data_IF_249717565104
#
_entry.id   IF_249717565104
#
_cell.length_a   1.000
_cell.length_b   1.000
_cell.length_c   1.000
_cell.angle_alpha   90.00
_cell.angle_beta   90.00
_cell.angle_gamma   90.00
#
_symmetry.space_group_name_H-M   'P 1'
#
loop_
_entity.id
_entity.type
_entity.pdbx_description
1 polymer ?
#
# COMPACT_ATOMS: atom_id res chain seq x y z
N UNK A 1 -3.04 -11.74 16.68
CA UNK A 1 -3.79 -9.96 17.18
C UNK A 1 -2.55 -9.13 17.66
N UNK A 2 -2.00 -9.51 18.83
CA UNK A 2 -0.98 -8.70 19.25
C UNK A 2 0.16 -8.36 18.62
N UNK A 3 0.21 -8.87 17.34
CA UNK A 3 1.42 -8.50 16.30
C UNK A 3 1.39 -7.03 15.49
N UNK A 4 -0.17 -7.51 14.94
CA UNK A 4 -1.02 -6.51 14.16
C UNK A 4 -1.20 -5.05 14.66
N UNK A 5 -1.56 -5.56 16.65
CA UNK A 5 -1.43 -4.52 17.38
C UNK A 5 -0.18 -3.44 17.43
N UNK A 6 0.91 -4.68 17.15
CA UNK A 6 2.52 -3.20 17.88
C UNK A 6 2.43 -2.45 16.17
N UNK A 7 2.40 -3.34 15.61
CA UNK A 7 2.26 -2.38 13.72
C UNK A 7 1.46 -1.20 13.58
N UNK A 8 0.48 -1.55 14.07
CA UNK A 8 -0.59 0.03 14.72
C UNK A 8 -0.25 0.74 14.87
N UNK A 9 0.21 0.42 16.31
CA UNK A 9 1.17 1.17 17.25
C UNK A 9 2.41 2.03 16.50
N UNK A 10 3.67 1.11 16.10
CA UNK A 10 4.32 1.34 15.28
C UNK A 10 4.77 2.46 14.13
N UNK A 11 3.46 2.33 13.25
CA UNK A 11 2.75 3.49 12.51
C UNK A 11 2.07 4.51 13.03
N UNK A 12 1.49 4.42 13.94
CA UNK A 12 1.01 5.59 14.80
C UNK A 12 2.55 6.71 15.77
N UNK A 13 3.06 5.63 16.30
CA UNK A 13 4.59 5.98 16.99
C UNK A 13 5.59 6.97 15.56
N UNK A 14 5.46 6.33 15.19
CA UNK A 14 6.01 7.21 13.60
C UNK A 14 5.72 8.25 13.15
N UNK A 15 4.28 8.65 13.53
CA UNK A 15 3.94 10.08 12.83
C UNK A 15 4.23 11.32 14.02
N UNK A 16 4.90 10.96 15.14
CA UNK A 16 5.35 12.32 16.08
C UNK A 16 6.75 12.51 16.38
N UNK A 17 7.99 11.38 14.96
CA UNK A 17 8.92 11.68 15.14
C UNK A 17 9.61 12.79 14.07
N UNK A 18 9.26 13.05 12.91
CA UNK A 18 9.20 14.14 11.66
C UNK A 18 8.12 14.98 11.50
N UNK A 19 8.40 15.82 10.80
CA UNK A 19 7.58 17.06 9.98
C UNK A 19 6.22 15.80 9.62
N UNK A 20 6.40 14.68 9.66
CA UNK A 20 5.70 14.03 8.69
C UNK A 20 4.16 13.45 9.08
N UNK A 21 2.84 14.46 8.77
CA UNK A 21 1.85 14.16 9.12
C UNK A 21 0.99 12.89 8.69
N UNK A 22 0.27 12.22 8.98
CA UNK A 22 -0.62 11.34 8.20
C UNK A 22 -1.74 11.94 7.94
N UNK A 23 -2.34 11.81 6.57
CA UNK A 23 -3.06 12.65 6.05
C UNK A 23 -4.21 11.67 5.68
N UNK A 24 -4.09 10.47 5.56
CA UNK A 24 -5.34 9.71 5.48
C UNK A 24 -5.12 8.27 6.32
N UNK A 25 -6.19 7.42 6.20
CA UNK A 25 -6.01 6.17 6.52
C UNK A 25 -6.96 5.00 6.12
N UNK A 26 -7.04 3.83 5.38
CA UNK A 26 -8.15 3.23 5.34
C UNK A 26 -7.49 1.74 4.41
N UNK A 27 -7.68 1.36 3.75
CA UNK A 27 -7.90 -0.13 3.03
C UNK A 27 -8.09 -0.18 1.38
N UNK A 28 -6.96 -0.83 1.10
CA UNK A 28 -6.61 -0.85 -0.36
C UNK A 28 -7.06 -2.39 -1.14
N UNK A 29 -8.03 -2.28 -1.40
CA UNK A 29 -8.57 -3.70 -2.03
C UNK A 29 -7.56 -4.17 -3.63
N UNK A 30 -7.47 -5.08 -3.95
CA UNK A 30 -7.25 -5.09 -4.95
C UNK A 30 -7.37 -6.73 -5.68
N UNK A 31 -7.35 -7.25 -6.64
CA UNK A 31 -7.96 -8.01 -7.72
C UNK A 31 -6.29 -9.40 -8.30
N UNK A 32 -5.08 -9.10 -7.88
CA UNK A 32 -3.91 -9.81 -8.09
C UNK A 32 -3.14 -10.20 -7.64
N UNK A 33 -2.44 -11.28 -7.42
CA UNK A 33 -1.16 -12.16 -7.31
C UNK A 33 -1.50 -12.08 -5.76
N UNK A 34 -2.15 -12.90 -5.19
CA UNK A 34 -2.06 -12.68 -3.59
C UNK A 34 -2.61 -11.89 -2.18
N UNK A 35 -2.66 -10.72 -2.88
CA UNK A 35 -3.30 -9.79 -1.54
C UNK A 35 -4.20 -8.93 -2.48
N UNK A 36 -5.11 -9.33 -1.19
CA UNK A 36 -6.28 -9.61 -1.45
C UNK A 36 -7.23 -7.93 -0.74
N UNK A 37 -6.11 -7.27 0.30
CA UNK A 37 -6.79 -6.58 1.18
C UNK A 37 -5.17 -6.08 1.57
N UNK A 38 -4.99 -4.95 1.95
CA UNK A 38 -3.81 -4.00 2.18
C UNK A 38 -4.12 -3.00 3.28
N UNK A 39 -3.76 -2.62 4.36
CA UNK A 39 -4.25 -1.49 5.18
C UNK A 39 -3.37 -0.11 4.66
N UNK A 40 -4.05 0.92 4.23
CA UNK A 40 -3.26 1.36 3.11
C UNK A 40 -3.35 2.96 4.16
N UNK A 41 -1.74 3.56 4.17
CA UNK A 41 -2.29 5.03 4.33
C UNK A 41 -1.08 5.93 3.68
N UNK A 42 -1.80 6.88 3.95
CA UNK A 42 -1.24 8.55 3.33
C UNK A 42 -0.17 9.40 4.27
N UNK A 43 0.58 9.70 3.89
CA UNK A 43 1.74 11.07 4.68
C UNK A 43 1.95 11.93 4.01
N UNK A 44 2.15 12.97 4.91
CA UNK A 44 2.62 14.38 4.13
C UNK A 44 4.34 14.38 4.24
N UNK A 45 5.23 14.11 3.49
CA UNK A 45 6.14 15.02 3.86
C UNK A 45 6.87 15.86 2.79
N UNK A 46 5.68 16.61 2.19
CA UNK A 46 5.81 17.96 1.39
C UNK A 46 5.32 17.31 0.04
N UNK A 47 5.35 16.33 -0.47
CA UNK A 47 4.79 15.20 -1.55
C UNK A 47 4.32 14.14 -0.81
N UNK A 48 3.11 13.41 -1.44
CA UNK A 48 1.98 12.14 -0.38
C UNK A 48 3.14 10.68 -0.76
N UNK A 49 2.91 10.67 0.51
CA UNK A 49 4.01 8.74 0.76
C UNK A 49 2.87 8.20 1.05
N UNK A 50 2.71 6.99 0.38
CA UNK A 50 1.63 5.82 0.36
C UNK A 50 2.45 4.28 1.01
N UNK A 51 1.75 4.17 2.28
CA UNK A 51 2.46 2.94 3.21
C UNK A 51 1.38 1.97 3.57
N UNK A 52 1.55 1.12 2.49
CA UNK A 52 0.42 -0.17 2.86
C UNK A 52 1.12 -1.59 3.16
N UNK A 53 0.45 -2.17 3.97
CA UNK A 53 0.50 -3.37 4.46
C UNK A 53 -0.54 -4.16 4.58
N UNK A 54 0.12 -5.21 3.19
CA UNK A 54 -0.28 -6.81 2.81
C UNK A 54 -0.43 -7.15 3.67
N UNK A 55 -1.42 -8.11 4.16
CA UNK A 55 -1.85 -9.57 4.25
C UNK A 55 -2.34 -10.58 3.82
N UNK A 56 -2.07 -11.83 3.07
CA UNK A 56 -2.70 -12.91 2.52
C UNK A 56 -2.54 -13.66 3.15
N UNK A 57 -3.47 -14.78 3.55
CA UNK A 57 -3.26 -16.25 4.21
C UNK A 57 -4.57 -17.16 3.45
N UNK A 58 -3.94 -18.07 3.07
CA UNK A 58 -4.86 -19.05 2.26
C UNK A 58 -4.46 -20.61 2.94
N UNK A 59 -4.78 -21.46 2.03
CA UNK A 59 -4.79 -23.07 2.75
C UNK A 59 -3.08 -23.43 2.35
N UNK A 60 -2.47 -23.57 3.49
CA UNK A 60 -0.85 -23.86 3.20
C UNK A 60 0.12 -22.76 3.34
N UNK A 61 -0.45 -21.55 3.23
CA UNK A 61 0.87 -20.01 3.03
C UNK A 61 0.92 -18.66 3.97
N UNK A 62 1.33 -18.12 4.57
CA UNK A 62 0.89 -16.94 5.45
C UNK A 62 1.80 -16.27 4.49
N UNK A 63 1.49 -14.83 4.04
CA UNK A 63 2.05 -13.34 3.05
C UNK A 63 1.92 -12.55 4.08
N UNK A 64 3.12 -11.65 4.04
CA UNK A 64 2.83 -10.17 4.52
C UNK A 64 3.44 -9.23 3.44
N UNK A 65 2.88 -8.55 3.31
CA UNK A 65 4.07 -7.10 2.28
C UNK A 65 3.91 -5.91 2.66
N UNK A 66 4.88 -5.03 2.59
CA UNK A 66 5.15 -3.90 2.80
C UNK A 66 5.52 -3.26 1.69
N UNK A 67 4.47 -1.89 1.61
CA UNK A 67 5.43 -1.32 -0.16
C UNK A 67 4.82 -0.06 0.65
N UNK A 68 5.78 0.79 0.16
CA UNK A 68 6.17 2.30 -0.05
C UNK A 68 6.18 3.07 -1.15
N UNK A 69 5.32 3.95 -1.27
CA UNK A 69 5.50 4.49 -2.64
C UNK A 69 5.59 6.65 -2.64
N UNK A 70 6.70 6.63 -3.29
CA UNK A 70 6.47 8.41 -3.28
C UNK A 70 5.59 8.82 -4.54
N UNK A 71 4.42 9.23 -4.46
CA UNK A 71 3.59 10.12 -5.04
C UNK A 71 3.76 11.11 -5.45
N UNK A 72 3.42 11.73 -6.47
CA UNK A 72 3.00 13.16 -7.06
C UNK A 72 1.96 13.02 -7.29
N UNK A 73 0.95 13.99 -7.34
CA UNK A 73 -0.54 14.40 -6.88
C UNK A 73 -0.72 15.88 -7.79
N UNK A 74 -1.48 15.69 -8.59
CA UNK A 74 -2.45 16.65 -9.35
C UNK A 74 -3.91 16.89 -9.48
N UNK A 75 -4.54 17.60 -9.27
CA UNK A 75 -6.17 18.02 -9.05
C UNK A 75 -6.63 18.31 -10.52
N UNK A 76 -7.81 17.20 -10.95
CA UNK A 76 -8.43 17.47 -12.44
C UNK A 76 -9.51 18.11 -11.88
N UNK A 77 -10.35 18.40 -11.16
CA UNK A 77 -10.70 19.52 -10.69
C UNK A 77 -12.58 18.86 -10.36
N UNK A 78 -12.90 18.88 -9.27
CA UNK A 78 -14.78 18.58 -9.00
C UNK A 78 -14.05 17.58 -8.08
N UNK A 79 -13.37 17.75 -6.86
CA UNK A 79 -12.68 16.50 -6.35
C UNK A 79 -12.31 15.10 -7.12
N UNK A 80 -12.06 15.23 -8.18
CA UNK A 80 -11.27 14.86 -8.62
C UNK A 80 -9.51 14.67 -8.90
N UNK A 81 -8.47 13.66 -8.66
CA UNK A 81 -7.37 13.93 -9.16
C UNK A 81 -7.18 12.84 -9.44
N UNK A 82 -5.77 13.00 -9.84
CA UNK A 82 -4.54 11.63 -10.12
C UNK A 82 -3.62 11.85 -9.33
N UNK A 83 -2.76 11.09 -9.49
CA UNK A 83 -1.67 10.42 -8.40
C UNK A 83 -0.78 9.29 -9.68
N UNK A 84 0.61 9.76 -9.54
CA UNK A 84 1.40 8.41 -10.15
C UNK A 84 2.68 8.40 -8.90
N UNK A 85 3.47 7.87 -8.80
CA UNK A 85 4.38 7.33 -7.93
C UNK A 85 5.55 5.97 -8.30
N UNK A 86 6.43 6.18 -7.06
CA UNK A 86 7.68 5.05 -7.36
C UNK A 86 7.71 4.90 -6.01
N UNK A 87 8.67 3.72 -5.74
CA UNK A 87 8.44 3.10 -4.54
C UNK A 87 9.12 1.65 -4.55
N UNK A 88 9.04 1.09 -3.47
CA UNK A 88 9.50 -0.51 -2.92
C UNK A 88 8.31 -1.43 -2.64
N UNK A 89 8.15 -2.67 -2.89
CA UNK A 89 7.72 -3.63 -2.25
C UNK A 89 9.03 -4.30 -1.43
N UNK A 90 8.40 -4.84 -0.05
CA UNK A 90 8.74 -6.12 0.80
C UNK A 90 7.99 -7.17 0.72
N UNK A 91 8.20 -8.07 0.20
CA UNK A 91 7.18 -9.07 0.80
C UNK A 91 7.94 -10.63 1.04
N UNK A 92 7.19 -11.48 2.38
CA UNK A 92 7.25 -12.09 3.00
C UNK A 92 6.00 -13.37 2.79
N UNK A 93 6.75 -14.60 2.36
CA UNK A 93 5.83 -15.65 2.50
C UNK A 93 6.32 -16.75 3.10
N UNK A 94 5.86 -17.60 3.90
CA UNK A 94 6.02 -18.53 4.95
C UNK A 94 5.32 -20.02 4.23
N UNK A 95 5.55 -21.05 3.74
CA UNK A 95 4.86 -21.62 3.78
C UNK A 95 4.61 -23.07 4.95
N UNK A 96 3.74 -23.37 5.37
CA UNK A 96 3.67 -24.27 6.05
C UNK A 96 3.98 -25.61 5.93
N UNK A 97 3.64 -26.22 4.71
CA UNK A 97 3.94 -27.55 4.51
C UNK A 97 5.86 -28.15 3.93
N UNK A 98 6.50 -27.18 3.90
CA UNK A 98 8.01 -27.16 3.85
C UNK A 98 8.88 -26.71 4.56
N UNK A 99 8.21 -25.84 5.49
CA UNK A 99 8.95 -24.93 6.43
C UNK A 99 9.78 -23.82 5.92
N UNK A 100 9.70 -23.48 4.80
CA UNK A 100 10.05 -22.79 3.92
C UNK A 100 9.83 -21.21 3.83
N UNK A 101 10.79 -20.22 3.99
CA UNK A 101 10.27 -18.67 4.11
C UNK A 101 11.15 -17.98 2.75
N UNK A 102 10.70 -17.42 1.89
CA UNK A 102 10.88 -16.43 1.05
C UNK A 102 10.76 -15.20 1.28
N UNK A 103 11.72 -14.04 0.92
CA UNK A 103 12.00 -12.80 0.84
C UNK A 103 11.50 -12.52 -0.53
N UNK A 104 11.09 -11.47 -0.89
CA UNK A 104 10.91 -10.53 -2.26
C UNK A 104 10.83 -9.73 -1.88
N UNK A 105 11.95 -8.81 -2.45
CA UNK A 105 12.21 -7.30 -2.69
C UNK A 105 11.70 -6.48 -4.15
N UNK A 106 10.77 -6.11 -4.78
CA UNK A 106 10.57 -5.13 -5.93
C UNK A 106 10.84 -3.79 -5.66
N UNK A 107 11.04 -3.31 -7.38
CA UNK A 107 10.65 -2.08 -7.60
C UNK A 107 9.32 -1.80 -8.00
N UNK A 108 8.45 -0.59 -7.32
CA UNK A 108 6.90 -0.59 -7.56
C UNK A 108 6.63 0.79 -8.14
N UNK A 109 6.41 0.32 -9.03
CA UNK A 109 5.12 2.03 -9.83
C UNK A 109 4.03 1.70 -8.74
N UNK A 110 2.97 3.24 -9.34
CA UNK A 110 2.01 2.99 -9.08
C UNK A 110 1.07 4.34 -10.20
N UNK A 111 0.21 4.21 -10.60
CA UNK A 111 -0.78 5.35 -11.57
C UNK A 111 -2.18 4.71 -11.29
N UNK A 112 -2.87 6.11 -10.55
CA UNK A 112 -4.35 5.97 -10.30
C UNK A 112 -5.64 7.57 -10.62
N UNK A 113 -6.07 7.21 -10.58
CA UNK A 113 -7.30 8.20 -10.08
C UNK A 113 -7.84 8.10 -8.91
N UNK A 114 -7.94 9.58 -8.03
CA UNK A 114 -8.88 9.39 -6.87
C UNK A 114 -10.04 10.38 -6.45
N UNK A 115 -10.81 10.74 -5.96
CA UNK A 115 -11.87 11.41 -5.33
C UNK A 115 -12.14 11.76 -4.31
N UNK A 116 -12.20 12.89 -3.71
CA UNK A 116 -12.19 13.56 -2.10
C UNK A 116 -13.33 13.84 -2.55
N UNK A 117 -14.42 13.27 -1.34
CA UNK A 117 -15.71 14.19 -1.05
C UNK A 117 -15.67 15.29 -0.22
N UNK A 118 -16.06 16.27 -0.38
CA UNK A 118 -16.25 17.40 0.01
C UNK A 118 -16.87 17.23 1.29
N UNK A 119 -18.59 16.63 1.46
CA UNK A 119 -19.12 16.24 2.17
C UNK A 119 -18.42 15.77 3.76
N UNK A 120 -17.76 14.99 3.21
CA UNK A 120 -17.13 13.94 4.37
C UNK A 120 -15.86 13.47 4.16
N UNK A 121 -15.00 12.96 4.99
CA UNK A 121 -13.64 12.87 4.92
C UNK A 121 -13.23 11.49 4.45
N UNK A 122 -13.88 11.35 3.29
CA UNK A 122 -13.58 10.13 2.77
C UNK A 122 -13.21 10.34 1.15
N UNK A 123 -11.89 9.55 0.85
CA UNK A 123 -11.61 8.94 -0.59
C UNK A 123 -11.10 7.92 -1.11
N UNK A 124 -11.92 7.85 -2.57
CA UNK A 124 -11.61 6.81 -3.00
C UNK A 124 -10.41 7.06 -4.01
N UNK A 125 -10.17 5.85 -4.72
CA UNK A 125 -9.17 5.76 -5.37
C UNK A 125 -8.87 4.82 -6.28
N UNK A 126 -8.84 4.57 -7.49
CA UNK A 126 -8.64 3.42 -8.19
C UNK A 126 -7.58 3.14 -9.01
N UNK A 127 -6.19 2.34 -8.83
CA UNK A 127 -4.77 2.57 -8.97
C UNK A 127 -4.53 1.41 -9.38
N UNK A 128 -3.39 0.90 -10.55
CA UNK A 128 -2.76 0.27 -10.55
C UNK A 128 -1.01 0.01 -10.32
N UNK A 129 -0.66 -0.75 -9.99
CA UNK A 129 0.62 -0.81 -9.15
C UNK A 129 1.55 -2.18 -9.76
N UNK A 130 2.21 -1.70 -10.84
CA UNK A 130 3.20 -2.31 -11.42
C UNK A 130 4.25 -2.81 -10.07
N UNK A 131 4.93 -3.93 -11.28
CA UNK A 131 6.20 -4.29 -9.85
C UNK A 131 7.07 -5.00 -10.49
N UNK A 132 8.33 -4.58 -10.26
CA UNK A 132 9.58 -5.31 -10.96
C UNK A 132 10.42 -5.70 -9.87
N UNK A 133 9.76 -7.64 -9.74
CA UNK A 133 10.96 -7.86 -8.42
C UNK A 133 12.44 -7.75 -8.87
N UNK A 134 13.12 -7.48 -7.86
CA UNK A 134 14.61 -8.23 -7.75
C UNK A 134 15.48 -9.14 -6.82
N UNK A 135 14.35 -9.90 -6.22
CA UNK A 135 14.67 -11.17 -5.55
C UNK A 135 13.09 -11.54 -5.41
N UNK A 136 13.50 -13.11 -4.80
CA UNK A 136 14.69 -14.06 -5.24
C UNK A 136 15.01 -13.93 -6.85
N UNK A 137 13.98 -13.79 -7.61
CA UNK A 137 14.34 -13.65 -9.17
C UNK A 137 13.78 -12.50 -9.86
N UNK A 138 14.60 -12.28 -10.73
CA UNK A 138 14.00 -10.78 -11.69
C UNK A 138 12.63 -11.21 -12.22
N UNK A 139 11.80 -10.46 -11.93
CA UNK A 139 10.38 -10.99 -12.59
C UNK A 139 9.69 -9.39 -12.82
N UNK A 140 9.12 -9.44 -14.06
CA UNK A 140 8.05 -8.46 -14.11
C UNK A 140 6.47 -8.41 -14.05
N UNK A 141 5.99 -7.97 -13.19
CA UNK A 141 4.42 -8.11 -13.23
C UNK A 141 3.66 -6.74 -13.21
N UNK A 142 2.69 -6.75 -14.09
CA UNK A 142 1.94 -5.72 -14.26
C UNK A 142 1.16 -4.72 -13.26
N UNK A 143 1.05 -5.69 -12.04
CA UNK A 143 0.45 -5.65 -10.63
C UNK A 143 -0.99 -5.78 -10.83
N UNK A 144 -1.75 -5.64 -9.67
CA UNK A 144 -3.01 -5.59 -9.79
C UNK A 144 -3.77 -4.01 -9.99
N UNK A 145 -5.36 -3.99 -10.44
CA UNK A 145 -5.73 -3.07 -10.14
C UNK A 145 -6.47 -3.00 -9.02
N UNK A 146 -6.66 -1.71 -7.90
CA UNK A 146 -7.04 -2.19 -6.70
C UNK A 146 -8.52 -0.84 -6.41
N UNK A 147 -8.66 -1.05 -6.08
CA UNK A 147 -10.04 0.00 -5.12
C UNK A 147 -9.41 0.47 -3.80
N UNK A 148 -9.23 1.80 -3.69
CA UNK A 148 -8.51 2.67 -1.84
C UNK A 148 -10.02 2.96 -1.74
N UNK A 149 -10.22 2.56 -0.22
CA UNK A 149 -11.57 3.90 0.71
C UNK A 149 -10.18 4.30 1.94
N UNK A 150 -10.03 5.94 1.73
CA UNK A 150 -9.54 6.16 3.30
C UNK A 150 -10.39 7.62 3.48
N UNK A 151 -10.09 7.08 4.93
CA UNK A 151 -10.92 8.42 5.74
C UNK A 151 -9.19 9.17 5.89
N UNK A 152 -9.50 11.06 5.45
CA UNK A 152 -8.61 11.85 5.38
C UNK A 152 -8.50 12.47 6.56
N UNK A 153 -7.86 13.35 6.73
CA UNK A 153 -7.72 14.20 8.24
C UNK A 153 -7.35 15.39 7.67
#
# INVERSE_FOLDING_TARGET
MKKIIIAIVAVFAMSTAANAQLSGIGVRLGGGQGYGAELSTLWNFGNRVEIDLGWNSDEGYTGFSLTGIYQWQGEIGSGFGWFAGVGARLAYWNWEVTDDSDIALGLAGQAGLEYQFSAIPIQLSLDIRPCFWLLPDTEFHWGDIALGIRYTF
#
